data_IF_123759488300
#
_entry.id   IF_123759488300
#
_cell.length_a   1.000
_cell.length_b   1.000
_cell.length_c   1.000
_cell.angle_alpha   90.00
_cell.angle_beta   90.00
_cell.angle_gamma   90.00
#
_symmetry.space_group_name_H-M   'P 1'
#
loop_
_entity.id
_entity.type
_entity.pdbx_description
1 polymer ?
#
# COMPACT_ATOMS: atom_id res chain seq x y z
N UNK A 1 -0.98 -11.95 -13.26
CA UNK A 1 -1.24 -11.74 -11.90
C UNK A 1 -1.22 -10.44 -10.96
N UNK A 2 -1.62 -9.43 -10.44
CA UNK A 2 -1.68 -8.51 -10.20
C UNK A 2 -1.57 -8.49 -8.85
N UNK A 3 -0.88 -8.41 -7.42
CA UNK A 3 -1.33 -8.27 -6.25
C UNK A 3 -1.50 -7.11 -5.39
N UNK A 4 -2.22 -6.70 -4.81
CA UNK A 4 -2.75 -5.41 -4.17
C UNK A 4 -2.61 -5.41 -2.54
N UNK A 5 -1.88 -4.82 -1.53
CA UNK A 5 -1.81 -4.83 -0.09
C UNK A 5 -2.53 -3.24 0.01
N UNK A 6 -3.02 -2.95 1.05
CA UNK A 6 -3.92 -2.20 1.18
C UNK A 6 -4.95 -1.77 0.61
N UNK A 7 -5.92 -2.45 0.15
CA UNK A 7 -6.69 -2.79 -0.89
C UNK A 7 -7.97 -2.13 -0.32
N UNK A 8 -8.16 -2.58 0.96
CA UNK A 8 -9.12 -1.30 1.19
C UNK A 8 -9.01 0.03 1.97
N UNK A 9 -7.81 0.94 1.68
CA UNK A 9 -7.61 2.10 2.36
C UNK A 9 -8.14 2.87 0.55
N UNK A 10 -8.01 4.05 0.79
CA UNK A 10 -8.29 5.49 0.07
C UNK A 10 -7.87 4.55 -1.03
N UNK A 11 -6.34 5.11 -2.02
CA UNK A 11 -5.84 4.26 -2.74
C UNK A 11 -5.65 3.00 -3.10
N UNK A 12 -5.85 2.29 -2.54
CA UNK A 12 -5.78 0.58 -2.96
C UNK A 12 -7.56 0.49 -3.00
N UNK A 13 -8.50 0.60 -3.32
CA UNK A 13 -9.69 1.11 -3.67
C UNK A 13 -10.14 1.25 -4.75
N UNK A 14 -9.53 2.46 -5.24
CA UNK A 14 -9.42 3.25 -6.37
C UNK A 14 -9.03 2.13 -7.19
N UNK A 15 -7.71 1.96 -6.84
CA UNK A 15 -6.69 1.21 -7.93
C UNK A 15 -7.68 -0.35 -8.39
N UNK A 16 -8.20 -0.99 -6.92
CA UNK A 16 -8.93 -1.84 -7.25
C UNK A 16 -9.83 -1.94 -8.37
N UNK A 17 -11.11 -0.55 -8.66
CA UNK A 17 -12.06 -0.52 -9.39
C UNK A 17 -11.20 -0.15 -10.72
N UNK A 18 -10.05 0.64 -10.72
CA UNK A 18 -9.17 0.73 -12.23
C UNK A 18 -8.63 -0.19 -12.85
N UNK A 19 -8.23 -1.60 -11.84
CA UNK A 19 -8.09 -3.11 -12.49
C UNK A 19 -8.85 -3.62 -12.81
N UNK A 20 -10.00 -3.98 -12.07
CA UNK A 20 -11.23 -4.31 -12.63
C UNK A 20 -12.03 -3.53 -14.02
N UNK A 21 -11.59 -2.35 -14.41
CA UNK A 21 -12.64 -1.83 -15.68
C UNK A 21 -11.45 -2.35 -16.99
N UNK A 22 -10.08 -2.43 -16.62
CA UNK A 22 -8.84 -3.37 -17.39
C UNK A 22 -9.21 -4.85 -17.49
N UNK A 23 -9.97 -5.26 -16.99
CA UNK A 23 -10.32 -7.02 -16.76
C UNK A 23 -8.74 -7.41 -16.06
N UNK A 24 -8.28 -7.11 -15.30
CA UNK A 24 -7.11 -7.66 -14.41
C UNK A 24 -7.52 -8.64 -13.44
N UNK A 25 -6.14 -9.94 -14.00
CA UNK A 25 -6.60 -10.44 -12.16
C UNK A 25 -5.88 -9.60 -11.08
N UNK A 26 -6.65 -9.70 -10.18
CA UNK A 26 -6.03 -9.19 -8.89
C UNK A 26 -6.35 -10.09 -7.62
N UNK A 27 -5.28 -10.03 -6.99
CA UNK A 27 -5.38 -10.53 -5.70
C UNK A 27 -5.30 -9.51 -4.33
N UNK A 28 -5.72 -9.42 -3.89
CA UNK A 28 -5.91 -8.14 -2.67
C UNK A 28 -6.16 -8.55 -1.38
N UNK A 29 -4.80 -7.68 -0.24
CA UNK A 29 -4.93 -8.40 1.03
C UNK A 29 -6.04 -7.48 1.49
N UNK A 30 -6.98 -8.17 2.44
CA UNK A 30 -7.66 -7.35 3.44
C UNK A 30 -7.32 -8.15 4.89
N UNK A 31 -7.58 -6.87 6.20
CA UNK A 31 -7.53 -7.54 7.10
C UNK A 31 -8.87 -7.55 8.02
N UNK A 32 -9.99 -7.29 7.91
CA UNK A 32 -11.51 -6.88 8.21
C UNK A 32 -12.27 -7.21 7.37
N UNK A 33 -13.56 -8.09 7.37
CA UNK A 33 -15.17 -8.03 6.44
C UNK A 33 -15.49 -6.93 6.65
N UNK A 34 -15.55 -6.14 7.45
CA UNK A 34 -15.60 -4.70 7.30
C UNK A 34 -15.12 -4.06 6.44
N UNK A 35 -14.34 -4.05 5.88
CA UNK A 35 -13.50 -3.38 5.14
C UNK A 35 -13.65 -3.35 3.67
N UNK A 36 -14.02 -4.63 3.13
CA UNK A 36 -14.56 -5.03 2.01
C UNK A 36 -15.95 -4.20 2.05
N UNK A 37 -16.92 -4.52 2.86
CA UNK A 37 -18.22 -3.12 2.52
C UNK A 37 -18.05 -1.71 1.82
N UNK A 38 -16.92 -1.15 2.53
CA UNK A 38 -16.29 0.18 1.53
C UNK A 38 -15.88 -0.24 0.44
N UNK A 39 -14.90 -1.21 0.19
CA UNK A 39 -14.76 -1.25 -1.80
C UNK A 39 -15.99 -1.70 -2.33
N UNK A 40 -17.21 -2.54 -1.70
CA UNK A 40 -18.43 -2.62 -2.55
C UNK A 40 -18.97 -1.30 -2.32
N UNK A 41 -19.27 -0.68 -1.93
CA UNK A 41 -19.89 0.78 -1.53
C UNK A 41 -18.90 2.27 -2.97
N UNK A 42 -17.61 1.59 -3.29
CA UNK A 42 -16.71 2.43 -3.87
C UNK A 42 -17.23 2.28 -5.74
N UNK A 43 -17.41 0.73 -5.43
CA UNK A 43 -17.78 0.20 -7.07
C UNK A 43 -19.21 0.49 -7.36
N UNK A 44 -20.08 0.14 -6.65
CA UNK A 44 -21.29 0.39 -6.85
C UNK A 44 -21.58 2.42 -7.00
N UNK A 45 -20.38 3.24 -6.46
CA UNK A 45 -20.76 4.60 -6.83
C UNK A 45 -20.03 5.06 -8.48
N UNK A 46 -18.84 3.93 -8.15
CA UNK A 46 -18.65 4.76 -10.13
C UNK A 46 -19.11 3.85 -10.64
N UNK A 47 -19.74 2.96 -10.57
CA UNK A 47 -20.45 1.78 -11.56
C UNK A 47 -22.25 2.79 -12.06
N UNK A 48 -22.44 3.30 -10.77
CA UNK A 48 -23.66 4.53 -11.19
C UNK A 48 -23.03 5.46 -12.20
N UNK A 49 -22.03 6.14 -11.01
CA UNK A 49 -21.76 7.42 -12.02
C UNK A 49 -21.05 7.15 -13.28
N UNK A 50 -20.37 6.04 -13.76
CA UNK A 50 -19.84 5.52 -15.18
C UNK A 50 -20.95 5.08 -16.10
N UNK A 51 -22.20 4.57 -15.40
CA UNK A 51 -22.96 3.47 -16.41
C UNK A 51 -22.29 2.07 -16.45
N UNK A 52 -21.62 1.89 -15.35
CA UNK A 52 -20.71 0.55 -15.97
C UNK A 52 -21.43 -0.66 -14.90
N UNK A 53 -20.70 -2.02 -15.04
CA UNK A 53 -21.16 -3.01 -13.95
C UNK A 53 -20.04 -4.01 -13.79
N UNK A 54 -18.67 -2.97 -13.48
CA UNK A 54 -17.80 -3.84 -12.81
C UNK A 54 -18.07 -4.43 -11.14
N UNK A 55 -17.43 -5.68 -10.68
CA UNK A 55 -17.85 -6.17 -9.84
C UNK A 55 -16.44 -6.58 -8.97
N UNK A 56 -16.79 -7.18 -7.86
CA UNK A 56 -15.83 -8.01 -7.41
C UNK A 56 -15.20 -9.76 -7.14
N UNK A 57 -15.84 -9.90 -8.04
CA UNK A 57 -15.77 -11.21 -8.39
C UNK A 57 -14.86 -11.90 -8.52
N UNK A 58 -13.84 -11.13 -9.21
CA UNK A 58 -12.68 -11.32 -9.86
C UNK A 58 -11.88 -10.94 -9.23
N UNK A 59 -12.05 -10.59 -8.38
CA UNK A 59 -11.14 -10.14 -7.12
C UNK A 59 -10.60 -11.98 -6.30
N UNK A 60 -9.11 -11.77 -6.05
CA UNK A 60 -8.68 -13.33 -5.25
C UNK A 60 -8.53 -12.52 -3.75
N UNK A 61 -9.48 -12.68 -2.93
CA UNK A 61 -9.28 -11.87 -1.40
C UNK A 61 -8.38 -12.66 -0.70
N UNK A 62 -7.41 -11.97 -0.11
CA UNK A 62 -6.59 -12.90 1.10
C UNK A 62 -6.78 -11.95 2.12
N UNK A 63 -7.27 -12.43 3.48
CA UNK A 63 -7.30 -12.07 4.78
C UNK A 63 -5.86 -12.24 5.62
N UNK A 64 -5.24 -11.36 5.84
CA UNK A 64 -4.06 -11.07 6.86
C UNK A 64 -3.63 -9.78 6.75
N UNK A 65 -2.17 -9.47 6.92
CA UNK A 65 -1.81 -8.57 7.46
C UNK A 65 -0.03 -8.78 6.70
N UNK A 66 0.30 -7.60 5.90
CA UNK A 66 1.69 -7.07 6.18
C UNK A 66 2.37 -7.56 7.02
N UNK A 67 2.33 -7.82 8.11
CA UNK A 67 3.59 -8.26 9.27
C UNK A 67 3.61 -9.69 9.39
N UNK A 68 2.54 -10.46 8.72
CA UNK A 68 3.18 -11.58 7.97
C UNK A 68 3.36 -12.19 7.44
N UNK A 69 4.60 -12.83 7.48
CA UNK A 69 5.60 -12.89 6.58
C UNK A 69 4.75 -14.30 5.41
N UNK A 70 4.44 -15.39 6.16
CA UNK A 70 3.92 -16.29 5.75
C UNK A 70 2.85 -15.80 4.48
N UNK A 71 1.81 -15.14 4.80
CA UNK A 71 0.74 -15.06 4.35
C UNK A 71 1.07 -14.06 2.69
N UNK A 72 2.56 -13.08 2.96
CA UNK A 72 2.76 -12.35 2.04
C UNK A 72 3.60 -13.15 1.21
N UNK A 73 4.54 -14.54 1.64
CA UNK A 73 4.79 -15.39 0.75
C UNK A 73 4.12 -15.81 -0.30
N UNK A 74 2.78 -16.44 0.21
CA UNK A 74 1.72 -17.16 -0.38
C UNK A 74 1.10 -16.02 -1.18
N UNK A 75 0.58 -14.44 -0.90
CA UNK A 75 0.06 -14.21 -1.71
C UNK A 75 1.04 -13.45 -3.26
N UNK A 76 2.17 -12.79 -2.52
CA UNK A 76 3.09 -12.75 -3.55
C UNK A 76 3.58 -14.02 -4.81
N UNK A 77 3.20 -15.07 -4.25
CA UNK A 77 3.49 -16.29 -5.23
C UNK A 77 2.89 -16.76 -6.62
N UNK A 78 3.56 -16.47 -8.05
CA UNK A 78 2.86 -16.22 -8.77
C UNK A 78 2.74 -14.67 -9.65
N UNK A 79 2.94 -13.71 -8.40
CA UNK A 79 2.80 -12.24 -8.93
C UNK A 79 3.49 -11.58 -10.14
N UNK A 80 3.12 -11.23 -10.71
CA UNK A 80 3.65 -9.88 -12.02
C UNK A 80 4.21 -8.95 -11.53
N UNK A 81 3.19 -8.09 -10.84
CA UNK A 81 2.87 -6.57 -10.54
C UNK A 81 2.15 -6.92 -8.94
N UNK A 82 3.36 -6.21 -8.52
CA UNK A 82 2.98 -6.18 -6.57
C UNK A 82 2.63 -4.00 -6.45
N UNK A 83 1.54 -3.92 -6.36
CA UNK A 83 1.50 -2.16 -5.69
C UNK A 83 1.24 -2.48 -4.49
N UNK A 84 2.11 -1.39 -3.43
CA UNK A 84 2.30 -1.57 -1.73
C UNK A 84 1.70 -0.10 -1.52
N UNK A 85 0.00 0.07 -1.22
CA UNK A 85 -0.49 0.34 -0.80
C UNK A 85 -0.86 0.70 1.08
N UNK A 86 -0.59 -0.39 1.44
CA UNK A 86 -0.80 -0.54 2.51
C UNK A 86 0.46 0.31 3.29
N UNK A 87 -0.54 1.38 4.39
CA UNK A 87 0.27 1.98 5.19
C UNK A 87 -0.90 2.62 6.06
N UNK A 88 -0.63 2.82 7.72
CA UNK A 88 -1.13 3.87 8.91
C UNK A 88 -0.70 5.47 8.55
N UNK A 89 -1.65 6.31 8.76
CA UNK A 89 -1.35 7.75 8.78
C UNK A 89 -1.47 8.36 9.64
N UNK A 90 -0.84 8.49 10.78
CA UNK A 90 -1.09 9.46 12.35
C UNK A 90 -0.24 10.40 12.39
N UNK A 91 -0.68 11.36 13.30
CA UNK A 91 0.61 12.43 13.73
C UNK A 91 0.72 12.55 15.30
N UNK A 92 -0.18 11.61 15.48
CA UNK A 92 0.30 11.33 17.32
C UNK A 92 1.59 10.89 17.73
N UNK A 93 1.88 11.50 18.31
CA UNK A 93 3.50 11.02 19.23
C UNK A 93 3.21 9.53 19.38
N UNK A 94 2.05 9.25 20.20
CA UNK A 94 2.33 8.16 20.74
C UNK A 94 2.28 7.07 19.88
N UNK A 95 1.62 6.90 18.56
CA UNK A 95 1.43 6.01 17.40
C UNK A 95 3.51 5.88 16.88
N UNK A 96 4.27 6.51 17.14
CA UNK A 96 5.64 6.48 16.94
C UNK A 96 5.82 4.85 16.59
N UNK A 97 5.73 4.24 17.31
CA UNK A 97 6.34 2.57 17.23
C UNK A 97 5.48 2.24 16.23
N UNK A 98 4.08 2.39 16.28
CA UNK A 98 3.17 1.60 15.19
C UNK A 98 3.38 1.65 13.65
N UNK A 99 3.69 3.07 13.61
CA UNK A 99 4.34 3.70 12.48
C UNK A 99 5.66 2.80 11.85
N UNK A 100 6.48 2.72 12.78
CA UNK A 100 7.49 2.07 12.05
C UNK A 100 7.51 0.82 11.95
N UNK A 101 6.74 0.40 12.87
CA UNK A 101 6.35 -1.33 13.08
C UNK A 101 5.31 -1.66 11.16
N UNK A 102 4.52 -0.83 11.21
CA UNK A 102 3.27 -0.91 9.91
C UNK A 102 3.87 -0.61 9.03
N UNK A 103 4.25 0.75 9.04
CA UNK A 103 4.92 1.10 7.25
C UNK A 103 6.31 1.08 7.46
N UNK A 104 7.53 0.50 8.01
CA UNK A 104 8.61 0.19 7.23
C UNK A 104 8.44 -1.12 7.33
N UNK A 105 8.95 -1.86 8.54
CA UNK A 105 8.74 -3.26 8.72
C UNK A 105 8.02 -4.26 8.07
N UNK A 106 6.68 -3.74 7.99
CA UNK A 106 5.72 -3.95 6.88
C UNK A 106 6.37 -4.11 5.37
N UNK A 107 6.65 -2.56 5.32
CA UNK A 107 6.95 -3.13 4.03
C UNK A 107 8.36 -3.29 3.67
N UNK A 108 9.23 -3.24 4.17
CA UNK A 108 10.31 -4.69 4.39
C UNK A 108 9.60 -6.15 4.04
N UNK A 109 8.81 -6.36 4.61
CA UNK A 109 8.38 -7.62 4.59
C UNK A 109 8.06 -7.51 2.65
N UNK A 110 6.73 -7.09 2.47
CA UNK A 110 6.19 -6.72 0.92
C UNK A 110 7.50 -7.03 0.34
N UNK A 111 8.60 -6.02 0.32
CA UNK A 111 9.82 -6.13 -0.91
C UNK A 111 10.29 -7.60 -0.41
N UNK A 112 10.74 -8.07 0.75
CA UNK A 112 11.25 -9.55 0.83
C UNK A 112 10.45 -10.49 0.10
N UNK A 113 9.18 -10.62 0.26
CA UNK A 113 8.35 -11.48 -0.39
C UNK A 113 8.40 -11.53 -2.15
N UNK A 114 8.27 -9.69 -2.36
CA UNK A 114 8.81 -9.78 -3.85
C UNK A 114 9.94 -10.70 -4.16
N UNK A 115 11.23 -9.88 -4.25
CA UNK A 115 12.22 -10.80 -3.90
C UNK A 115 12.37 -11.87 -3.83
N UNK A 116 11.96 -12.88 -2.76
CA UNK A 116 11.60 -14.38 -2.96
C UNK A 116 10.99 -15.08 -4.20
N UNK A 117 10.12 -14.38 -4.32
CA UNK A 117 9.07 -14.75 -5.41
C UNK A 117 9.25 -14.36 -6.78
N UNK A 118 10.59 -13.80 -6.86
CA UNK A 118 11.39 -13.07 -8.29
C UNK A 118 9.72 -12.00 -8.99
N UNK A 119 9.22 -11.35 -8.07
CA UNK A 119 8.17 -10.03 -8.28
C UNK A 119 9.18 -9.42 -9.80
N UNK A 120 8.60 -9.29 -10.79
CA UNK A 120 8.67 -8.18 -11.62
C UNK A 120 8.89 -7.02 -11.37
N UNK A 121 7.99 -6.62 -10.54
CA UNK A 121 7.43 -5.24 -10.49
C UNK A 121 6.92 -4.91 -9.57
N UNK A 122 7.47 -4.06 -8.51
CA UNK A 122 7.09 -3.45 -7.34
C UNK A 122 6.53 -1.93 -7.60
N UNK A 123 5.02 -1.51 -7.17
CA UNK A 123 4.84 -0.06 -6.91
C UNK A 123 4.70 -0.17 -5.90
N UNK A 124 5.27 0.83 -5.08
CA UNK A 124 5.38 1.61 -3.56
C UNK A 124 4.39 3.18 -3.67
N UNK A 125 3.31 2.95 -3.08
CA UNK A 125 2.67 4.90 -2.47
C UNK A 125 3.47 5.26 -1.40
N UNK A 126 4.45 5.83 -1.90
CA UNK A 126 5.22 6.65 -0.95
C UNK A 126 4.41 8.15 -0.09
N UNK A 127 4.95 8.83 -0.07
CA UNK A 127 3.76 10.53 0.48
C UNK A 127 5.31 11.76 0.27
N UNK A 128 4.35 12.64 0.14
CA UNK A 128 5.76 13.65 0.14
C UNK A 128 5.99 14.03 1.60
N UNK A 129 5.30 13.38 2.45
CA UNK A 129 5.88 13.76 4.09
C UNK A 129 7.39 12.98 4.23
N UNK A 130 8.09 11.91 3.15
CA UNK A 130 8.92 11.09 3.04
C UNK A 130 10.03 12.17 2.44
N UNK A 131 10.00 13.05 1.91
CA UNK A 131 10.48 13.95 1.66
C UNK A 131 11.21 15.45 2.84
N UNK A 132 10.10 14.65 4.13
CA UNK A 132 10.58 15.92 5.06
C UNK A 132 9.78 16.92 5.05
N UNK A 133 10.08 18.12 5.83
CA UNK A 133 10.08 19.81 6.02
C UNK A 133 10.83 20.70 5.38
N UNK A 134 10.48 21.17 4.55
CA UNK A 134 11.33 22.69 4.35
C UNK A 134 10.74 23.86 4.22
N UNK A 135 11.34 24.74 4.75
CA UNK A 135 10.97 26.61 4.24
C UNK A 135 10.89 26.50 2.64
N UNK A 136 11.87 25.79 1.35
CA UNK A 136 11.62 26.36 0.38
C UNK A 136 10.88 25.12 -0.53
N UNK A 137 10.52 25.44 -1.41
CA UNK A 137 10.07 24.21 -2.46
C UNK A 137 10.59 23.13 -2.18
N UNK A 138 9.90 21.58 -1.73
CA UNK A 138 10.40 20.70 -1.76
C UNK A 138 10.23 19.96 -3.37
N UNK A 139 10.86 18.99 -3.50
CA UNK A 139 11.25 18.09 -4.81
C UNK A 139 11.57 16.91 -4.28
N UNK A 140 11.70 15.84 -5.06
CA UNK A 140 12.26 14.36 -4.85
C UNK A 140 14.03 14.30 -4.79
N UNK A 141 14.59 15.26 -5.36
CA UNK A 141 16.05 15.41 -5.05
C UNK A 141 16.05 16.48 -3.58
N UNK A 142 15.37 16.54 -2.80
CA UNK A 142 15.08 17.65 -1.48
C UNK A 142 15.54 16.31 -0.63
N UNK A 143 16.63 16.50 -0.05
CA UNK A 143 17.71 15.90 0.79
C UNK A 143 16.86 15.81 2.38
N UNK A 144 16.73 14.71 2.97
CA UNK A 144 16.22 14.34 4.12
C UNK A 144 16.63 15.17 5.17
N UNK A 145 16.09 15.95 6.03
CA UNK A 145 16.50 16.57 7.23
C UNK A 145 15.40 15.77 8.62
N UNK A 146 16.39 15.22 9.22
CA UNK A 146 15.74 14.75 10.60
C UNK A 146 15.95 16.18 11.58
N UNK A 147 14.38 15.90 12.42
CA UNK A 147 15.01 17.16 13.38
C UNK A 147 13.15 16.74 14.30
N UNK A 148 13.41 17.55 15.51
CA UNK A 148 12.21 17.20 16.54
C UNK A 148 11.08 17.93 15.62
N UNK A 149 10.68 17.96 14.53
CA UNK A 149 9.47 18.82 14.18
C UNK A 149 9.28 18.00 13.42
N UNK A 150 9.82 16.82 12.60
CA UNK A 150 9.43 15.42 11.94
C UNK A 150 8.40 14.34 12.70
N UNK A 151 7.18 14.53 11.69
CA UNK A 151 6.14 13.47 12.35
C UNK A 151 6.50 12.06 12.28
N UNK A 152 6.48 11.55 13.20
CA UNK A 152 6.56 9.85 13.45
C UNK A 152 6.26 9.28 11.92
N UNK A 153 4.99 9.14 10.86
CA UNK A 153 4.84 9.06 10.35
C UNK A 153 5.42 9.89 8.91
N UNK A 154 5.94 10.85 9.00
CA UNK A 154 7.36 11.17 8.13
C UNK A 154 8.42 10.44 7.73
N UNK A 155 8.88 9.98 8.98
CA UNK A 155 9.72 9.09 9.62
C UNK A 155 9.96 7.99 9.19
N UNK A 156 8.52 6.78 9.15
CA UNK A 156 8.13 5.61 8.83
C UNK A 156 7.77 6.03 7.55
N UNK A 157 7.87 6.59 6.52
CA UNK A 157 7.44 6.56 5.10
C UNK A 157 8.58 6.98 4.62
N UNK A 158 9.66 7.73 4.99
CA UNK A 158 11.12 8.06 4.64
C UNK A 158 11.79 6.75 4.90
N UNK A 159 11.67 6.45 5.95
CA UNK A 159 12.65 4.30 6.30
C UNK A 159 12.05 3.59 5.55
N UNK A 160 10.40 3.84 5.23
CA UNK A 160 10.16 2.35 4.24
C UNK A 160 10.52 2.49 2.62
N UNK A 161 10.86 3.75 2.11
CA UNK A 161 11.46 3.81 0.91
C UNK A 161 12.60 3.49 0.74
N UNK A 162 13.90 3.91 2.00
CA UNK A 162 14.66 3.12 1.98
C UNK A 162 14.81 1.48 1.77
N UNK A 163 13.86 1.03 2.26
CA UNK A 163 13.52 -0.42 2.22
C UNK A 163 13.23 -0.77 1.25
N UNK A 164 12.50 0.03 -0.01
CA UNK A 164 11.84 -0.52 -1.26
C UNK A 164 13.26 -0.32 -1.88
N UNK A 165 14.25 0.92 -1.92
CA UNK A 165 15.16 0.89 -2.87
C UNK A 165 16.30 0.33 -2.61
N UNK A 166 16.25 -0.48 -1.43
CA UNK A 166 16.93 -1.70 -0.87
C UNK A 166 16.77 -3.20 -2.09
N UNK A 167 15.61 -3.38 -2.25
CA UNK A 167 15.22 -4.57 -3.22
C UNK A 167 15.13 -4.25 -4.33
#
# INVERSE_FOLDING_TARGET
MIFVTGSSGLVGSHLLYALAEKGEKVRALYRSQESLRSIEHLFSYYNQKNSTSHTTEHIEWIKGDILDVSILDNATSGADIVYHCAAIVTFLKSDFHTCMKVNRRGTANVVNACLRNKVGKLCYVSSTAALGRSKEMVSEDTKWKSGADVSGYSVSKHSAEKEVFRG
#
